data_IF_102163952694
#
_entry.id   IF_102163952694
#
_cell.length_a   1.000
_cell.length_b   1.000
_cell.length_c   1.000
_cell.angle_alpha   90.00
_cell.angle_beta   90.00
_cell.angle_gamma   90.00
#
_symmetry.space_group_name_H-M   'P 1'
#
loop_
_entity.id
_entity.type
_entity.pdbx_description
1 polymer ?
#
# COMPACT_ATOMS: atom_id res chain seq x y z
N UNK A 1 -28.67 60.25 26.41
CA UNK A 1 -27.87 59.15 27.05
C UNK A 1 -27.72 57.89 26.76
N UNK A 2 -27.13 57.66 25.68
CA UNK A 2 -26.56 56.44 24.90
C UNK A 2 -25.87 55.54 25.62
N UNK A 3 -25.83 54.14 26.13
CA UNK A 3 -25.13 53.49 26.45
C UNK A 3 -24.18 52.31 24.87
N UNK A 4 -23.02 52.85 25.04
CA UNK A 4 -22.43 52.12 24.22
C UNK A 4 -21.83 50.54 24.81
N UNK A 5 -22.58 49.82 24.22
CA UNK A 5 -21.78 48.56 24.79
C UNK A 5 -20.93 47.95 23.70
N UNK A 6 -20.12 48.26 23.81
CA UNK A 6 -18.99 47.55 23.44
C UNK A 6 -18.23 46.12 23.47
N UNK A 7 -18.68 45.20 22.04
CA UNK A 7 -18.65 43.73 22.39
C UNK A 7 -17.40 43.95 22.51
N UNK A 8 -16.19 43.04 23.17
CA UNK A 8 -15.17 42.24 22.86
C UNK A 8 -15.48 41.18 21.82
N UNK A 9 -15.08 41.03 20.88
CA UNK A 9 -14.42 39.51 19.99
C UNK A 9 -13.18 39.26 20.36
N UNK A 10 -13.13 38.56 21.20
CA UNK A 10 -12.05 37.09 21.50
C UNK A 10 -11.87 36.37 20.57
N UNK A 11 -10.75 36.63 19.54
CA UNK A 11 -9.90 36.06 18.29
C UNK A 11 -9.33 34.90 19.16
N UNK A 12 -9.71 34.03 19.28
CA UNK A 12 -8.85 32.50 19.20
C UNK A 12 -7.89 32.25 18.41
N UNK A 13 -6.90 32.49 18.39
CA UNK A 13 -5.88 32.50 17.34
C UNK A 13 -5.72 31.04 18.19
N UNK A 14 -5.97 30.61 16.67
CA UNK A 14 -5.66 28.50 16.63
C UNK A 14 -4.30 28.92 16.11
N UNK A 15 -3.40 28.25 16.89
CA UNK A 15 -1.73 28.01 16.41
C UNK A 15 -1.93 26.70 15.72
N UNK A 16 -1.84 26.68 14.05
CA UNK A 16 -1.90 25.54 13.60
C UNK A 16 -0.49 25.42 13.50
N UNK A 17 -0.26 24.66 14.35
CA UNK A 17 0.87 23.79 14.20
C UNK A 17 1.43 23.81 12.69
N UNK A 18 2.52 24.02 12.41
CA UNK A 18 3.15 24.11 10.91
C UNK A 18 3.70 22.79 10.68
N UNK A 19 2.90 21.80 10.16
CA UNK A 19 3.45 20.68 8.63
C UNK A 19 4.07 21.76 7.74
N UNK A 20 5.53 21.26 7.73
CA UNK A 20 6.09 21.54 6.76
C UNK A 20 5.43 21.64 5.35
N UNK A 21 5.05 22.92 4.94
CA UNK A 21 4.25 22.81 3.79
C UNK A 21 4.99 22.45 2.40
N UNK A 22 5.02 21.49 2.49
CA UNK A 22 5.28 20.43 1.26
C UNK A 22 3.84 20.35 0.66
N UNK A 23 3.93 19.99 -0.78
CA UNK A 23 2.53 19.79 -1.00
C UNK A 23 2.16 17.97 -1.04
N UNK A 24 2.45 17.78 0.61
CA UNK A 24 2.21 16.08 0.41
C UNK A 24 0.65 15.94 0.51
N UNK A 25 0.30 14.80 -0.25
CA UNK A 25 -1.00 14.66 -1.09
C UNK A 25 -1.57 14.12 0.41
N UNK A 26 -2.73 13.84 0.54
CA UNK A 26 -3.59 12.67 1.24
C UNK A 26 -3.05 11.34 1.08
N UNK A 27 -3.03 10.60 1.89
CA UNK A 27 -2.81 8.85 2.35
C UNK A 27 -3.92 8.24 1.44
N UNK A 28 -3.26 7.31 1.20
CA UNK A 28 -4.34 6.13 0.99
C UNK A 28 -4.73 5.72 1.73
N UNK A 29 -6.30 5.50 2.05
CA UNK A 29 -7.07 4.77 3.02
C UNK A 29 -6.50 2.68 2.91
N UNK A 30 -6.36 2.54 3.89
CA UNK A 30 -5.76 1.06 4.22
C UNK A 30 -6.23 0.12 5.36
N UNK A 31 -7.11 -0.59 4.85
CA UNK A 31 -7.38 -1.63 5.67
C UNK A 31 -6.82 -3.29 5.34
N UNK A 32 -6.01 -3.55 6.57
CA UNK A 32 -5.96 -4.91 6.67
C UNK A 32 -6.49 -5.88 7.37
N UNK A 33 -6.99 -7.07 6.40
CA UNK A 33 -7.37 -8.41 7.19
C UNK A 33 -6.51 -9.78 7.46
N UNK A 34 -5.77 -10.01 8.38
CA UNK A 34 -4.80 -10.49 8.69
C UNK A 34 -5.01 -11.56 9.73
N UNK A 35 -4.51 -12.91 9.36
CA UNK A 35 -4.77 -13.94 10.46
C UNK A 35 -3.63 -14.33 11.18
N UNK A 36 -3.09 -13.24 11.83
CA UNK A 36 -1.66 -12.80 12.34
C UNK A 36 -1.92 -13.72 13.65
N UNK A 37 -0.96 -14.60 13.61
CA UNK A 37 -0.78 -15.68 14.92
C UNK A 37 0.75 -15.57 15.41
N UNK A 38 0.79 -16.80 16.45
CA UNK A 38 2.20 -17.06 17.02
C UNK A 38 3.27 -17.23 15.77
N UNK A 39 4.34 -16.92 16.45
CA UNK A 39 5.50 -17.16 15.29
C UNK A 39 6.33 -18.58 14.91
N UNK A 40 5.42 -19.45 16.35
CA UNK A 40 5.48 -20.63 15.95
C UNK A 40 4.61 -21.50 14.47
N UNK A 41 3.51 -20.78 14.44
CA UNK A 41 2.58 -21.03 13.37
C UNK A 41 2.78 -20.77 12.63
N UNK A 42 2.56 -19.12 12.14
CA UNK A 42 2.29 -18.31 10.79
C UNK A 42 3.38 -17.06 11.05
N UNK A 43 4.87 -16.74 11.09
CA UNK A 43 5.13 -15.20 11.21
C UNK A 43 5.23 -14.50 10.45
N UNK A 44 4.81 -14.66 9.20
CA UNK A 44 4.55 -13.80 8.22
C UNK A 44 4.19 -12.56 8.26
N UNK A 45 2.98 -12.47 8.70
CA UNK A 45 1.86 -11.61 9.51
C UNK A 45 2.54 -10.72 10.11
N UNK A 46 3.38 -11.09 11.36
CA UNK A 46 3.92 -10.83 12.34
C UNK A 46 4.67 -9.28 11.41
N UNK A 47 5.94 -10.55 10.71
CA UNK A 47 7.01 -9.61 9.57
C UNK A 47 6.17 -8.89 9.08
N UNK A 48 5.54 -8.28 8.40
CA UNK A 48 4.70 -7.93 7.37
C UNK A 48 3.78 -6.48 8.39
N UNK A 49 3.27 -7.23 9.46
CA UNK A 49 2.44 -6.16 10.50
C UNK A 49 3.93 -5.25 11.25
N UNK A 50 5.47 -5.29 11.40
CA UNK A 50 6.30 -4.23 11.92
C UNK A 50 6.61 -3.70 10.77
N UNK A 51 6.84 -4.36 9.63
CA UNK A 51 6.85 -3.24 8.68
C UNK A 51 6.14 -2.36 8.40
N UNK A 52 4.55 -2.87 8.00
CA UNK A 52 3.57 -1.81 7.80
C UNK A 52 3.58 -1.06 9.06
N UNK A 53 3.76 -1.02 10.60
CA UNK A 53 4.09 0.03 11.50
C UNK A 53 5.15 1.01 10.81
N UNK A 54 6.20 0.63 10.73
CA UNK A 54 7.21 1.65 10.02
C UNK A 54 7.34 2.09 8.96
N UNK A 55 5.93 2.30 8.29
CA UNK A 55 5.64 3.01 7.26
C UNK A 55 3.95 3.36 7.81
N UNK A 56 3.53 3.94 8.70
CA UNK A 56 2.56 4.31 9.38
C UNK A 56 1.99 5.68 8.65
N UNK A 57 3.17 6.46 8.11
CA UNK A 57 3.53 7.71 7.82
C UNK A 57 2.77 7.84 6.33
N UNK A 58 2.73 7.05 6.17
CA UNK A 58 2.52 6.29 4.20
C UNK A 58 1.47 5.99 4.02
N UNK A 59 0.22 5.44 5.14
CA UNK A 59 -0.90 4.73 5.15
C UNK A 59 -1.96 5.73 5.89
N UNK A 60 -3.56 5.85 5.83
CA UNK A 60 -3.91 6.34 6.35
C UNK A 60 -4.94 4.74 6.99
N UNK A 61 -4.51 4.19 8.03
CA UNK A 61 -4.78 2.77 8.73
C UNK A 61 -6.02 2.76 8.64
N UNK A 62 -7.10 2.43 8.36
CA UNK A 62 -8.29 2.79 8.98
C UNK A 62 -9.37 1.32 9.22
N UNK A 63 -8.66 0.41 9.34
CA UNK A 63 -9.03 -0.98 10.41
C UNK A 63 -7.55 -1.97 10.27
N UNK A 64 -7.36 -2.52 11.33
CA UNK A 64 -6.63 -3.78 11.47
C UNK A 64 -7.77 -4.73 11.58
N UNK A 65 -8.15 -5.87 10.61
CA UNK A 65 -9.41 -6.78 10.63
C UNK A 65 -8.69 -7.81 11.27
N UNK A 66 -8.62 -8.64 11.90
CA UNK A 66 -8.35 -9.69 12.37
C UNK A 66 -9.29 -11.22 11.27
N UNK A 67 -9.09 -12.05 10.87
CA UNK A 67 -9.35 -12.80 10.03
C UNK A 67 -9.18 -14.32 10.04
N UNK A 68 -9.67 -15.24 9.25
CA UNK A 68 -9.15 -16.81 9.30
C UNK A 68 -7.94 -16.92 8.18
N UNK A 69 -7.71 -17.51 7.82
CA UNK A 69 -6.58 -18.39 7.25
C UNK A 69 -6.28 -19.62 7.20
N UNK A 70 -5.07 -19.93 6.54
CA UNK A 70 -4.91 -21.65 6.26
C UNK A 70 -4.58 -22.31 7.29
N UNK A 71 -4.15 -21.69 8.38
CA UNK A 71 -3.61 -21.48 9.79
C UNK A 71 -4.48 -22.19 10.47
N UNK A 72 -6.04 -21.41 10.55
CA UNK A 72 -6.73 -21.20 11.62
C UNK A 72 -8.08 -21.08 11.02
N UNK A 73 -9.14 -22.35 11.58
CA UNK A 73 -10.87 -21.74 10.72
C UNK A 73 -11.16 -22.59 12.28
N UNK A 74 -11.47 -22.09 12.87
CA UNK A 74 -11.73 -20.89 13.72
C UNK A 74 -10.64 -20.02 14.16
N UNK A 75 -10.84 -18.90 13.61
CA UNK A 75 -9.68 -18.02 14.72
C UNK A 75 -9.20 -17.75 15.72
N UNK A 76 -8.58 -18.18 16.46
CA UNK A 76 -8.30 -18.05 18.10
C UNK A 76 -8.18 -16.76 18.48
N UNK A 77 -9.41 -16.29 18.88
CA UNK A 77 -9.95 -14.92 19.66
C UNK A 77 -8.15 -14.61 20.30
N UNK A 78 -7.19 -15.23 21.01
CA UNK A 78 -6.30 -15.13 21.36
C UNK A 78 -5.20 -14.57 20.76
N UNK A 79 -4.95 -14.96 19.74
CA UNK A 79 -4.11 -14.33 18.63
C UNK A 79 -4.32 -12.80 18.24
N UNK A 80 -5.56 -12.35 18.51
CA UNK A 80 -5.34 -11.01 18.35
C UNK A 80 -4.71 -10.21 19.27
N UNK A 81 -4.16 -10.50 20.26
CA UNK A 81 -2.96 -10.10 21.27
C UNK A 81 -1.50 -9.78 20.88
N UNK A 82 -1.31 -10.52 19.43
CA UNK A 82 0.04 -10.63 18.74
C UNK A 82 -0.52 -9.35 17.95
N UNK A 83 -1.53 -9.11 17.30
CA UNK A 83 -1.55 -7.25 16.68
C UNK A 83 -1.67 -5.97 17.82
N UNK A 84 -2.27 -6.55 18.63
CA UNK A 84 -1.70 -4.97 19.87
C UNK A 84 -0.21 -5.27 20.56
N UNK A 85 0.62 -6.69 20.55
CA UNK A 85 2.00 -5.91 20.71
C UNK A 85 2.88 -5.66 19.76
N UNK A 86 2.62 -5.91 18.28
CA UNK A 86 3.01 -4.96 17.64
C UNK A 86 2.62 -3.48 17.55
N UNK A 87 1.64 -3.30 17.72
CA UNK A 87 0.85 -1.32 17.96
C UNK A 87 1.08 -1.48 19.56
N UNK A 88 1.94 -1.82 20.42
CA UNK A 88 2.27 -1.58 21.57
C UNK A 88 3.82 -0.99 21.61
N UNK A 89 4.39 -2.04 20.58
CA UNK A 89 5.56 -1.76 19.69
C UNK A 89 6.37 -0.32 19.30
N UNK A 90 5.28 -0.24 18.50
CA UNK A 90 5.18 0.91 17.66
C UNK A 90 5.08 2.33 18.22
N UNK A 91 4.16 2.19 19.74
CA UNK A 91 3.97 3.22 20.81
C UNK A 91 5.30 3.89 21.27
N UNK A 92 6.19 2.90 21.54
CA UNK A 92 7.48 3.07 22.05
C UNK A 92 8.56 3.67 21.01
N UNK A 93 8.48 3.55 19.56
CA UNK A 93 9.05 3.93 18.95
C UNK A 93 8.95 4.96 18.02
N UNK A 94 7.12 5.56 17.61
CA UNK A 94 6.77 6.25 16.87
C UNK A 94 7.76 7.80 17.45
N UNK A 95 7.60 7.97 18.26
CA UNK A 95 8.49 9.22 19.15
C UNK A 95 10.03 9.25 18.01
N UNK A 96 9.92 7.85 17.82
CA UNK A 96 11.66 8.43 17.08
C UNK A 96 11.17 8.88 15.48
N UNK A 97 10.30 7.68 15.19
CA UNK A 97 9.53 7.88 13.94
C UNK A 97 9.30 9.17 13.21
N UNK A 98 8.56 9.95 14.21
CA UNK A 98 7.94 11.74 14.22
C UNK A 98 9.12 12.30 14.17
N UNK A 99 10.58 12.20 14.20
CA UNK A 99 11.26 13.08 13.72
C UNK A 99 12.05 13.24 12.28
N UNK A 100 11.22 12.06 11.69
CA UNK A 100 11.58 11.77 9.82
C UNK A 100 10.66 12.66 9.31
N UNK A 101 9.71 13.53 9.69
CA UNK A 101 8.86 14.38 9.45
C UNK A 101 9.03 15.56 10.27
N UNK A 102 9.57 15.50 11.42
CA UNK A 102 9.70 16.81 12.03
C UNK A 102 8.68 17.14 12.91
N UNK A 103 7.61 15.94 13.29
CA UNK A 103 6.68 15.87 13.92
C UNK A 103 6.49 15.96 15.11
N UNK A 104 5.98 17.08 15.78
CA UNK A 104 5.67 18.08 17.09
C UNK A 104 4.87 16.84 18.09
N UNK A 105 3.59 16.17 17.50
CA UNK A 105 3.28 15.89 18.52
C UNK A 105 1.78 15.18 17.66
N UNK A 106 1.04 14.25 18.48
CA UNK A 106 -0.59 13.88 17.59
C UNK A 106 -1.57 14.83 17.62
N UNK A 107 -2.33 14.49 16.35
CA UNK A 107 -3.49 15.45 16.59
C UNK A 107 -4.30 14.78 17.32
N UNK A 108 -5.38 15.54 18.00
CA UNK A 108 -6.53 15.03 18.81
C UNK A 108 -7.01 13.72 17.90
N UNK A 109 -7.33 13.22 18.52
CA UNK A 109 -8.08 11.45 18.29
C UNK A 109 -8.85 11.83 17.02
N UNK A 110 -10.06 12.74 17.40
CA UNK A 110 -11.47 13.05 16.45
C UNK A 110 -10.68 12.92 14.88
N UNK A 111 -9.20 14.37 15.15
CA UNK A 111 -8.82 14.67 14.11
C UNK A 111 -8.26 13.33 13.28
N UNK A 112 -7.09 12.85 13.90
CA UNK A 112 -7.04 11.95 13.66
C UNK A 112 -7.43 10.58 12.72
N UNK A 113 -8.71 10.39 12.59
CA UNK A 113 -9.97 9.66 11.92
C UNK A 113 -10.09 10.80 10.91
N UNK A 114 -9.60 11.61 10.69
CA UNK A 114 -9.93 12.28 9.22
C UNK A 114 -8.98 12.20 8.29
N UNK A 115 -9.09 12.75 7.33
CA UNK A 115 -7.92 12.51 6.07
C UNK A 115 -6.66 13.32 6.69
N UNK A 116 -5.63 11.90 6.80
CA UNK A 116 -4.29 12.43 6.98
C UNK A 116 -3.59 12.54 6.26
N UNK A 117 -2.50 13.61 5.84
CA UNK A 117 -1.21 13.82 4.97
C UNK A 117 -0.27 12.52 5.07
N UNK A 118 0.06 12.27 3.84
CA UNK A 118 1.46 11.43 3.68
C UNK A 118 2.73 12.57 4.55
N UNK A 119 3.34 11.62 5.51
CA UNK A 119 4.07 12.02 6.10
C UNK A 119 3.98 12.04 7.54
N UNK A 120 2.40 12.16 7.89
CA UNK A 120 1.83 12.30 9.20
C UNK A 120 1.61 10.70 10.17
N UNK A 121 2.40 10.59 11.26
CA UNK A 121 2.45 9.99 12.05
C UNK A 121 1.25 9.71 13.08
N UNK A 122 0.47 9.05 13.24
CA UNK A 122 -1.01 8.20 13.67
C UNK A 122 -0.56 8.00 15.03
N UNK A 123 -0.94 8.41 16.26
CA UNK A 123 -0.88 7.82 18.22
C UNK A 123 -1.44 6.23 17.87
N UNK A 124 -0.24 5.69 18.87
CA UNK A 124 -1.03 4.16 18.85
C UNK A 124 -1.92 4.09 19.35
N UNK A 125 -2.94 4.78 19.97
CA UNK A 125 -3.95 4.86 20.83
C UNK A 125 -4.99 4.99 19.35
N UNK A 126 -4.65 5.56 18.28
CA UNK A 126 -5.50 5.58 17.31
C UNK A 126 -5.70 4.30 16.19
N UNK A 127 -4.22 3.79 15.69
CA UNK A 127 -4.16 2.28 15.84
C UNK A 127 -5.05 1.34 16.34
N UNK A 128 -4.67 1.59 17.81
CA UNK A 128 -5.02 0.52 18.73
C UNK A 128 -6.91 0.64 18.49
N UNK A 129 -7.39 1.78 18.38
CA UNK A 129 -8.98 1.94 18.08
C UNK A 129 -9.23 1.63 16.72
N UNK A 130 -8.74 1.04 15.60
CA UNK A 130 -9.10 0.31 14.61
C UNK A 130 -8.52 -1.11 14.77
N UNK A 131 -7.89 -1.60 15.86
CA UNK A 131 -7.81 -2.86 15.68
C UNK A 131 -9.04 -3.68 16.48
N UNK A 132 -9.91 -4.03 15.58
CA UNK A 132 -10.96 -5.43 15.44
C UNK A 132 -11.20 -6.67 14.98
N UNK A 133 -12.10 -7.22 15.85
CA UNK A 133 -12.01 -8.98 15.39
C UNK A 133 -13.26 -8.84 13.94
N UNK A 134 -12.93 -9.44 12.90
CA UNK A 134 -13.25 -9.68 11.94
C UNK A 134 -14.40 -10.91 11.63
N UNK A 135 -14.39 -11.98 10.91
CA UNK A 135 -15.00 -13.10 10.72
C UNK A 135 -14.19 -14.44 11.40
N UNK A 136 -14.94 -14.93 12.55
CA UNK A 136 -13.95 -15.96 13.02
C UNK A 136 -14.13 -17.23 12.18
N UNK A 137 -14.70 -17.57 11.65
CA UNK A 137 -14.63 -18.32 10.39
C UNK A 137 -14.57 -18.41 8.73
N UNK A 138 -13.87 -19.54 7.84
CA UNK A 138 -13.58 -18.94 6.57
C UNK A 138 -15.03 -19.53 5.56
N UNK A 139 -15.14 -19.10 4.34
CA UNK A 139 -15.30 -19.77 3.45
C UNK A 139 -17.10 -18.96 3.37
N UNK A 140 -17.63 -19.46 1.92
CA UNK A 140 -18.80 -18.67 1.62
C UNK A 140 -20.12 -19.02 2.83
N UNK A 141 -20.36 -20.50 3.40
CA UNK A 141 -21.63 -21.14 3.99
C UNK A 141 -21.09 -20.13 5.30
N UNK A 142 -20.53 -19.49 6.11
CA UNK A 142 -20.50 -18.73 7.14
C UNK A 142 -20.52 -17.31 6.96
N UNK A 143 -20.92 -16.56 5.58
CA UNK A 143 -21.56 -15.60 5.00
C UNK A 143 -23.37 -15.51 5.29
N UNK A 144 -24.00 -14.42 5.58
CA UNK A 144 -25.35 -14.58 5.83
C UNK A 144 -25.66 -13.98 7.08
N UNK A 145 -27.14 -13.97 7.77
CA UNK A 145 -27.79 -13.68 8.82
C UNK A 145 -26.71 -14.03 9.98
N UNK A 146 -26.45 -12.87 10.88
CA UNK A 146 -26.06 -14.10 12.36
C UNK A 146 -24.34 -13.52 12.18
N UNK A 147 -24.27 -13.36 10.99
CA UNK A 147 -22.56 -13.84 11.24
C UNK A 147 -22.06 -12.24 10.53
N UNK A 148 -22.85 -11.10 11.31
CA UNK A 148 -21.86 -9.59 11.60
C UNK A 148 -20.91 -9.71 11.83
N UNK A 149 -19.79 -9.22 12.20
CA UNK A 149 -18.35 -9.06 13.03
C UNK A 149 -18.34 -7.54 12.93
N UNK A 150 -17.70 -7.13 14.18
CA UNK A 150 -17.15 -5.52 14.40
C UNK A 150 -16.64 -4.85 13.20
N UNK A 151 -15.94 -6.08 12.80
CA UNK A 151 -14.63 -5.67 11.16
C UNK A 151 -15.96 -5.14 9.96
N UNK A 152 -16.91 -6.34 10.12
CA UNK A 152 -17.41 -6.36 9.00
C UNK A 152 -18.46 -4.13 8.73
N UNK A 153 -19.01 -4.40 10.06
CA UNK A 153 -19.53 -3.47 10.61
C UNK A 153 -19.22 -2.09 10.56
N UNK A 154 -17.65 -1.99 10.34
CA UNK A 154 -17.03 -0.59 10.68
C UNK A 154 -16.27 -0.81 9.03
N UNK A 155 -16.25 -1.61 8.18
CA UNK A 155 -16.11 -1.44 6.59
C UNK A 155 -17.05 -0.57 6.08
N UNK A 156 -18.73 -1.32 6.50
CA UNK A 156 -19.73 -0.62 6.12
C UNK A 156 -19.88 1.15 6.79
N UNK A 157 -19.33 1.18 7.87
CA UNK A 157 -19.70 2.34 7.97
C UNK A 157 -18.29 3.41 7.22
N UNK A 158 -17.04 2.88 7.35
CA UNK A 158 -16.05 4.01 6.38
C UNK A 158 -16.20 3.80 4.93
N UNK A 159 -17.12 2.77 4.09
CA UNK A 159 -17.33 3.19 3.01
C UNK A 159 -18.77 4.34 3.24
N UNK A 160 -19.34 4.61 4.07
CA UNK A 160 -20.63 5.22 4.32
C UNK A 160 -20.10 6.80 4.61
N UNK A 161 -18.99 6.84 4.66
CA UNK A 161 -18.21 8.20 4.68
C UNK A 161 -18.38 8.95 3.47
N UNK A 162 -18.16 10.43 3.83
CA UNK A 162 -18.07 11.34 2.69
C UNK A 162 -16.62 11.78 2.09
N UNK A 163 -16.28 10.64 2.04
CA UNK A 163 -14.52 10.71 1.34
C UNK A 163 -14.16 10.22 -0.25
N UNK A 164 -14.25 10.57 -1.22
CA UNK A 164 -13.87 10.51 -2.39
C UNK A 164 -13.32 9.13 -2.69
N UNK A 165 -11.87 9.09 -1.91
CA UNK A 165 -11.04 8.51 -1.67
C UNK A 165 -11.50 6.80 -1.78
N UNK A 166 -10.86 6.12 -2.62
CA UNK A 166 -11.03 3.99 -2.50
C UNK A 166 -10.74 3.79 -0.97
N UNK A 167 -11.03 3.03 -0.42
CA UNK A 167 -10.54 1.90 0.54
C UNK A 167 -9.76 0.67 -0.37
N UNK A 168 -8.29 1.01 0.12
CA UNK A 168 -7.48 -0.16 -0.15
C UNK A 168 -7.69 -1.62 1.03
N UNK A 169 -8.40 -2.74 0.35
CA UNK A 169 -8.08 -3.71 1.28
C UNK A 169 -6.95 -4.98 1.03
N UNK A 170 -5.98 -4.84 1.79
CA UNK A 170 -4.78 -6.17 1.94
C UNK A 170 -5.74 -6.94 2.56
N UNK A 171 -5.78 -8.15 2.01
CA UNK A 171 -5.92 -9.14 2.84
C UNK A 171 -5.08 -10.24 3.09
N UNK A 172 -4.19 -10.37 3.62
CA UNK A 172 -3.07 -11.44 4.56
C UNK A 172 -4.17 -12.99 4.66
N UNK A 173 -5.03 -12.66 5.19
CA UNK A 173 -6.11 -13.72 5.47
C UNK A 173 -7.42 -13.81 4.67
N UNK A 174 -7.95 -14.54 4.78
CA UNK A 174 -9.35 -14.74 4.28
C UNK A 174 -9.89 -13.41 3.97
N UNK A 175 -10.72 -13.30 2.95
CA UNK A 175 -11.92 -11.88 2.59
C UNK A 175 -13.36 -12.02 3.31
N UNK A 176 -13.24 -12.95 3.92
CA UNK A 176 -15.08 -13.01 4.56
C UNK A 176 -15.27 -11.85 5.37
N UNK A 177 -14.80 -11.39 5.91
CA UNK A 177 -15.21 -10.24 6.38
C UNK A 177 -15.42 -8.83 5.86
N UNK A 178 -15.03 -8.75 4.66
CA UNK A 178 -15.32 -7.67 3.79
C UNK A 178 -17.13 -8.66 2.88
N UNK A 179 -16.28 -9.77 2.45
CA UNK A 179 -17.89 -10.45 1.96
C UNK A 179 -18.97 -10.34 2.78
N UNK A 180 -18.69 -10.39 3.87
CA UNK A 180 -20.00 -10.46 5.35
C UNK A 180 -20.76 -8.99 4.97
N UNK A 181 -19.81 -8.19 4.92
CA UNK A 181 -20.19 -6.21 4.95
C UNK A 181 -20.88 -6.28 3.47
N UNK A 182 -19.93 -6.61 2.80
CA UNK A 182 -21.01 -6.36 1.43
C UNK A 182 -22.34 -7.09 0.70
N UNK A 183 -22.03 -8.49 1.69
CA UNK A 183 -23.58 -9.39 1.89
C UNK A 183 -24.76 -8.36 2.85
N UNK A 184 -24.50 -7.98 3.16
CA UNK A 184 -25.11 -7.11 4.91
C UNK A 184 -25.84 -5.88 4.00
N UNK A 185 -24.74 -5.52 2.87
CA UNK A 185 -25.43 -4.36 1.98
C UNK A 185 -26.12 -4.44 1.09
N UNK A 186 -25.95 -5.68 0.64
CA UNK A 186 -27.05 -6.44 -0.63
C UNK A 186 -28.41 -6.98 0.30
N UNK A 187 -28.65 -7.23 1.25
CA UNK A 187 -29.89 -7.55 1.76
C UNK A 187 -30.33 -6.08 2.62
N UNK A 188 -30.23 -4.99 2.66
CA UNK A 188 -30.81 -4.06 3.23
C UNK A 188 -30.88 -2.51 2.44
N UNK A 189 -29.84 -2.42 1.26
CA UNK A 189 -29.50 -1.34 0.41
C UNK A 189 -30.14 -1.94 -0.99
N UNK A 190 -30.64 -0.89 -2.04
CA UNK A 190 -30.93 -1.05 -3.29
C UNK A 190 -29.70 -1.26 -4.26
N UNK A 191 -29.94 -1.76 -5.19
CA UNK A 191 -29.09 -2.49 -6.23
C UNK A 191 -28.10 -1.18 -6.78
N UNK A 192 -28.55 0.21 -6.85
CA UNK A 192 -27.47 0.75 -6.88
C UNK A 192 -26.66 1.76 -5.96
N UNK A 193 -26.96 1.50 -4.40
CA UNK A 193 -26.50 1.90 -3.59
C UNK A 193 -25.36 0.30 -3.26
N UNK A 194 -25.73 -0.76 -3.12
CA UNK A 194 -25.04 -1.94 -3.38
C UNK A 194 -23.57 -1.41 -4.55
N UNK A 195 -24.01 -0.92 -5.46
CA UNK A 195 -22.96 -0.96 -6.49
C UNK A 195 -22.17 0.27 -6.14
N UNK A 196 -22.57 1.18 -5.83
CA UNK A 196 -21.96 2.59 -5.23
C UNK A 196 -21.00 2.54 -4.10
N UNK A 197 -21.01 1.32 -3.15
CA UNK A 197 -20.60 0.73 -1.87
C UNK A 197 -19.68 -0.44 -2.23
N UNK A 198 -19.79 -1.29 -3.07
CA UNK A 198 -18.83 -2.24 -3.35
C UNK A 198 -17.70 -1.43 -4.66
N UNK A 199 -17.70 -0.50 -4.91
CA UNK A 199 -17.17 0.52 -6.12
C UNK A 199 -16.07 1.38 -4.99
N UNK A 200 -16.54 1.59 -4.14
CA UNK A 200 -15.11 2.16 -3.09
C UNK A 200 -14.33 0.88 -2.51
N UNK A 201 -14.29 -0.26 -2.50
CA UNK A 201 -13.55 -1.50 -2.31
C UNK A 201 -12.54 -1.53 -3.49
N UNK A 202 -11.59 -1.51 -2.81
CA UNK A 202 -9.91 -2.47 -4.06
C UNK A 202 -9.46 -3.12 -3.24
N UNK A 203 -9.41 -4.36 -3.56
CA UNK A 203 -9.20 -5.92 -2.95
C UNK A 203 -7.76 -6.74 -3.28
N UNK A 204 -6.80 -6.48 -2.77
CA UNK A 204 -5.40 -7.45 -3.20
C UNK A 204 -5.47 -8.50 -1.90
N UNK A 205 -5.43 -9.85 -2.50
CA UNK A 205 -5.19 -10.79 -1.96
C UNK A 205 -4.00 -11.45 -1.93
N UNK A 206 -3.64 -11.67 -0.64
CA UNK A 206 -2.13 -12.92 -1.10
C UNK A 206 -2.92 -14.41 -0.76
N UNK A 207 -2.75 -14.87 -2.51
CA UNK A 207 -4.01 -15.68 -2.84
C UNK A 207 -5.24 -15.96 -2.64
N UNK A 208 -6.00 -16.86 -2.50
CA UNK A 208 -7.26 -17.32 -1.87
C UNK A 208 -7.28 -18.17 -0.67
N UNK A 209 -7.48 -17.15 0.76
CA UNK A 209 -7.17 -18.28 2.09
C UNK A 209 -8.09 -19.08 2.40
N UNK A 210 -9.10 -19.22 1.63
CA UNK A 210 -10.62 -19.45 1.77
C UNK A 210 -10.50 -20.66 1.30
N UNK A 211 -9.46 -21.08 0.35
CA UNK A 211 -9.64 -22.47 0.11
C UNK A 211 -8.74 -23.46 0.75
N UNK A 212 -8.68 -23.76 1.56
CA UNK A 212 -8.18 -24.86 2.60
C UNK A 212 -7.16 -25.47 1.80
N UNK A 213 -6.03 -24.94 1.75
CA UNK A 213 -4.65 -25.58 0.87
C UNK A 213 -4.40 -26.88 1.09
N UNK A 214 -4.72 -27.55 2.28
CA UNK A 214 -4.32 -28.68 3.25
C UNK A 214 -5.73 -30.02 3.25
N UNK A 215 -7.00 -28.89 2.71
CA UNK A 215 -8.55 -29.92 3.38
C UNK A 215 -9.30 -29.95 2.60
N UNK A 216 -9.45 -28.92 1.33
CA UNK A 216 -10.36 -29.74 -0.22
C UNK A 216 -10.25 -28.37 -0.88
N UNK A 217 -9.50 -27.96 -2.06
CA UNK A 217 -9.76 -27.22 -2.80
C UNK A 217 -11.34 -27.10 -3.25
N UNK A 218 -12.09 -27.16 -2.57
CA UNK A 218 -13.58 -26.99 -2.63
C UNK A 218 -13.57 -25.12 -3.19
N UNK A 219 -13.61 -25.00 -4.42
CA UNK A 219 -13.45 -23.25 -5.12
C UNK A 219 -15.22 -23.12 -4.90
N UNK A 220 -16.01 -23.75 -4.69
CA UNK A 220 -17.27 -22.87 -4.65
C UNK A 220 -17.53 -22.42 -2.96
N UNK A 221 -15.96 -23.21 -2.22
CA UNK A 221 -16.27 -22.77 -0.79
C UNK A 221 -16.16 -21.48 0.07
N UNK A 222 -15.13 -21.03 -1.17
CA UNK A 222 -14.35 -19.59 -1.53
C UNK A 222 -15.52 -18.34 -1.29
N UNK A 223 -15.24 -17.22 -0.23
CA UNK A 223 -16.01 -15.90 0.16
C UNK A 223 -15.00 -15.24 -1.51
N UNK A 224 -13.66 -15.49 -1.36
CA UNK A 224 -12.92 -14.73 -2.67
C UNK A 224 -13.92 -14.78 -3.85
N UNK A 225 -14.27 -15.96 -4.00
CA UNK A 225 -14.88 -16.86 -5.61
C UNK A 225 -16.04 -15.87 -5.75
N UNK A 226 -16.83 -15.94 -4.61
CA UNK A 226 -18.07 -15.58 -4.57
C UNK A 226 -18.38 -13.82 -4.77
N UNK A 227 -17.08 -13.26 -4.44
CA UNK A 227 -16.86 -11.49 -4.52
C UNK A 227 -16.43 -11.48 -5.86
N UNK A 228 -15.60 -12.34 -6.64
CA UNK A 228 -15.42 -12.49 -8.08
C UNK A 228 -16.39 -13.05 -9.16
N UNK A 229 -17.12 -13.31 -8.66
CA UNK A 229 -18.38 -13.71 -9.82
C UNK A 229 -19.34 -12.81 -9.54
N UNK A 230 -19.65 -12.48 -8.26
CA UNK A 230 -20.68 -11.19 -8.13
C UNK A 230 -20.55 -9.88 -8.72
N UNK A 231 -19.50 -9.18 -8.18
CA UNK A 231 -18.64 -7.78 -8.24
C UNK A 231 -17.75 -7.54 -9.06
N UNK A 232 -17.32 -8.73 -10.26
CA UNK A 232 -16.69 -9.17 -11.39
C UNK A 232 -15.80 -7.55 -12.47
N UNK A 233 -17.30 -6.59 -12.32
CA UNK A 233 -17.34 -5.44 -13.04
C UNK A 233 -17.64 -3.87 -11.80
N UNK A 234 -17.64 -4.23 -10.65
CA UNK A 234 -17.65 -3.67 -9.99
C UNK A 234 -16.58 -3.13 -8.83
N UNK A 235 -15.90 -4.29 -8.10
CA UNK A 235 -15.22 -4.46 -7.36
C UNK A 235 -13.76 -5.10 -7.78
N UNK A 236 -12.66 -3.72 -7.78
CA UNK A 236 -11.28 -4.08 -8.34
C UNK A 236 -10.73 -4.92 -7.17
N UNK A 237 -10.28 -6.10 -7.58
CA UNK A 237 -9.70 -7.57 -7.42
C UNK A 237 -8.64 -8.17 -8.14
N UNK A 238 -7.44 -8.01 -7.09
CA UNK A 238 -6.67 -8.03 -7.61
C UNK A 238 -6.14 -9.79 -6.69
N UNK A 239 -5.47 -11.18 -6.91
CA UNK A 239 -5.31 -12.07 -7.13
C UNK A 239 -4.10 -12.55 -6.86
N UNK A 240 -2.81 -12.17 -6.53
CA UNK A 240 -1.62 -12.36 -6.35
C UNK A 240 -1.08 -14.03 -6.26
N UNK A 241 -0.26 -14.37 -7.40
CA UNK A 241 -0.02 -15.79 -6.23
C UNK A 241 1.72 -15.85 -6.88
N UNK A 242 1.73 -14.66 -7.99
CA UNK A 242 3.75 -14.90 -8.20
C UNK A 242 4.33 -14.04 -6.93
N UNK A 243 4.05 -12.47 -6.75
CA UNK A 243 4.65 -11.57 -5.89
C UNK A 243 4.95 -12.01 -4.84
N UNK A 244 4.06 -12.35 -3.98
CA UNK A 244 3.89 -13.10 -2.39
C UNK A 244 5.19 -14.11 -2.64
N UNK A 245 5.19 -15.16 -3.31
CA UNK A 245 5.94 -16.00 -3.35
C UNK A 245 7.67 -15.61 -3.39
N UNK A 246 7.72 -14.96 -4.77
CA UNK A 246 8.90 -14.01 -5.31
C UNK A 246 9.70 -13.64 -3.58
N UNK A 247 8.33 -12.68 -3.06
CA UNK A 247 8.72 -11.76 -1.90
C UNK A 247 9.52 -12.85 -0.62
N UNK A 248 8.91 -14.01 -0.34
CA UNK A 248 9.22 -14.77 0.59
C UNK A 248 10.78 -15.24 -0.06
N UNK A 249 10.45 -15.56 -1.39
CA UNK A 249 12.36 -16.34 -1.76
C UNK A 249 13.33 -15.40 -1.32
N UNK A 250 12.44 -13.86 -1.88
CA UNK A 250 13.59 -12.97 -1.68
C UNK A 250 14.77 -12.22 -0.41
N UNK A 251 13.26 -12.58 0.65
CA UNK A 251 13.81 -12.29 2.07
C UNK A 251 14.38 -13.42 2.40
N UNK A 252 14.30 -14.75 1.92
CA UNK A 252 15.23 -15.84 2.43
C UNK A 252 16.86 -15.52 1.82
N UNK A 253 16.76 -14.87 0.94
CA UNK A 253 18.28 -15.07 0.32
C UNK A 253 18.91 -13.15 1.13
N UNK A 254 18.02 -12.75 1.25
CA UNK A 254 18.40 -11.25 1.90
C UNK A 254 18.42 -11.21 3.38
N UNK A 255 17.60 -12.65 4.14
CA UNK A 255 17.89 -12.81 5.43
C UNK A 255 18.71 -12.39 6.29
N UNK A 256 20.45 -12.63 5.82
CA UNK A 256 21.26 -11.63 6.77
C UNK A 256 21.40 -9.99 7.02
N UNK A 257 20.78 -9.26 6.28
CA UNK A 257 20.26 -8.30 5.92
C UNK A 257 19.22 -7.64 7.19
N UNK A 258 18.27 -8.31 7.05
CA UNK A 258 16.70 -8.38 7.86
C UNK A 258 17.32 -8.86 10.05
N UNK A 259 18.22 -9.58 9.89
CA UNK A 259 18.90 -10.11 11.09
C UNK A 259 19.85 -8.33 11.38
N UNK A 260 20.28 -8.24 10.54
CA UNK A 260 21.07 -7.34 11.14
C UNK A 260 20.82 -5.47 11.39
N UNK A 261 19.65 -5.54 10.20
CA UNK A 261 18.99 -4.11 10.28
C UNK A 261 17.38 -3.81 10.79
N UNK A 262 17.23 -5.24 10.92
CA UNK A 262 15.51 -4.75 11.32
C UNK A 262 15.41 -5.76 12.59
N UNK A 263 15.37 -7.08 12.74
CA UNK A 263 15.22 -7.55 13.80
C UNK A 263 16.14 -6.88 15.09
N UNK A 264 15.67 -6.73 16.37
CA UNK A 264 16.18 -5.93 17.37
C UNK A 264 16.83 -4.29 17.19
N UNK A 265 15.34 -3.80 15.83
CA UNK A 265 15.87 -2.52 15.90
C UNK A 265 14.69 -1.68 16.46
N UNK A 266 14.87 -0.69 17.44
CA UNK A 266 13.81 -0.45 18.43
C UNK A 266 12.64 -1.53 18.64
N UNK A 267 11.75 -1.13 19.53
CA UNK A 267 10.49 -1.98 19.85
C UNK A 267 9.63 -3.07 19.02
N UNK A 268 9.76 -2.37 17.89
CA UNK A 268 9.28 -2.72 16.42
C UNK A 268 10.09 -4.01 16.13
N UNK A 269 11.76 -3.95 15.91
CA UNK A 269 12.40 -4.74 15.66
C UNK A 269 12.52 -6.02 16.78
N UNK A 270 12.03 -5.77 18.01
CA UNK A 270 12.18 -6.92 19.09
C UNK A 270 10.68 -7.87 18.15
N UNK A 271 9.48 -7.29 18.10
CA UNK A 271 8.64 -8.44 17.74
C UNK A 271 8.50 -8.64 16.14
N UNK A 272 10.13 -8.36 15.49
CA UNK A 272 9.87 -9.16 13.99
C UNK A 272 10.45 -10.48 14.00
N UNK A 273 9.77 -11.76 13.64
CA UNK A 273 10.06 -12.86 14.40
C UNK A 273 11.53 -13.96 13.10
N UNK A 274 11.79 -14.32 13.51
CA UNK A 274 12.83 -15.46 12.39
C UNK A 274 11.43 -16.34 11.45
N UNK A 275 11.91 -16.51 10.39
CA UNK A 275 10.87 -16.88 9.59
C UNK A 275 10.77 -18.26 9.94
N UNK A 276 9.50 -18.61 9.10
CA UNK A 276 9.59 -20.32 8.77
C UNK A 276 9.20 -21.06 7.44
N UNK A 277 8.21 -20.31 6.78
CA UNK A 277 8.25 -20.92 5.74
C UNK A 277 8.41 -19.49 4.32
N UNK A 278 8.28 -18.63 4.57
CA UNK A 278 8.86 -17.29 3.82
C UNK A 278 9.12 -16.08 4.28
N UNK A 279 9.42 -15.13 4.24
CA UNK A 279 9.92 -13.60 4.67
C UNK A 279 9.08 -12.90 4.08
N UNK A 280 8.06 -11.89 5.17
CA UNK A 280 6.78 -10.80 4.83
C UNK A 280 6.18 -11.27 4.03
N UNK A 281 5.16 -12.51 3.27
CA UNK A 281 4.57 -13.15 2.46
C UNK A 281 3.55 -11.81 1.88
N UNK A 282 2.60 -11.18 3.00
CA UNK A 282 1.69 -10.67 3.07
C UNK A 282 1.99 -9.13 2.72
N UNK A 283 2.98 -8.53 2.70
CA UNK A 283 3.87 -7.34 2.11
C UNK A 283 3.71 -6.81 0.83
N UNK A 284 3.34 -7.80 -0.29
CA UNK A 284 3.17 -7.13 -1.08
C UNK A 284 1.68 -6.50 -1.54
N UNK A 285 1.40 -6.82 -0.65
CA UNK A 285 -0.17 -6.22 -0.50
C UNK A 285 -0.62 -4.78 -0.59
N UNK A 286 0.06 -4.39 0.77
CA UNK A 286 0.33 -3.04 1.02
C UNK A 286 1.38 -1.99 0.17
N UNK A 287 1.89 -2.67 -0.14
CA UNK A 287 3.54 -2.45 -1.33
C UNK A 287 2.81 -1.95 -2.50
N UNK A 288 1.84 -2.76 -3.01
CA UNK A 288 1.16 -2.39 -4.14
C UNK A 288 0.61 -0.75 -4.03
N UNK A 289 0.35 -0.46 -2.81
CA UNK A 289 -1.04 1.39 -2.38
C UNK A 289 0.35 2.11 -1.51
N UNK A 290 1.73 1.72 -2.08
CA UNK A 290 2.65 2.72 -1.82
C UNK A 290 2.93 3.97 -2.41
N UNK A 291 2.72 4.97 -1.96
CA UNK A 291 2.85 6.29 -2.43
C UNK A 291 4.13 6.92 -2.36
N UNK A 292 4.89 6.38 -3.80
CA UNK A 292 6.47 6.46 -3.97
C UNK A 292 6.73 6.78 -5.15
N UNK A 293 5.59 7.59 -5.89
CA UNK A 293 5.40 7.75 -7.03
C UNK A 293 5.87 6.76 -8.56
N UNK A 294 5.52 5.39 -7.62
CA UNK A 294 6.40 4.55 -8.89
C UNK A 294 4.62 4.10 -10.11
N UNK A 295 3.67 3.84 -9.19
CA UNK A 295 2.14 3.70 -9.45
C UNK A 295 1.23 3.67 -9.28
N UNK A 296 0.30 3.80 -9.92
CA UNK A 296 -0.91 4.25 -9.56
C UNK A 296 -1.78 3.07 -9.11
N UNK A 297 -2.49 3.16 -7.71
CA UNK A 297 -2.89 1.73 -7.13
C UNK A 297 -4.52 1.60 -8.14
N UNK A 298 -4.71 2.07 -8.86
CA UNK A 298 -5.87 2.12 -9.41
C UNK A 298 -6.19 2.32 -10.97
N UNK A 299 -4.45 1.97 -11.30
CA UNK A 299 -4.02 1.03 -12.83
C UNK A 299 -3.09 0.12 -12.21
N UNK A 300 -3.73 -1.13 -12.37
CA UNK A 300 -2.68 -2.60 -12.02
C UNK A 300 -2.12 -2.77 -13.11
N UNK A 301 -1.63 -2.20 -14.09
CA UNK A 301 -0.86 -2.12 -15.37
C UNK A 301 0.30 -1.72 -15.35
N UNK A 302 0.08 -1.09 -13.78
CA UNK A 302 1.55 -0.25 -13.53
C UNK A 302 2.08 -1.10 -12.54
N UNK A 303 3.29 -1.17 -12.91
CA UNK A 303 4.56 -1.84 -12.18
C UNK A 303 5.08 -1.24 -11.01
N UNK A 304 4.92 -1.76 -9.81
CA UNK A 304 5.52 -1.41 -8.70
C UNK A 304 5.97 -2.30 -7.86
N UNK A 305 6.15 -2.00 -6.23
CA UNK A 305 7.07 -3.20 -5.82
C UNK A 305 6.50 -4.52 -4.83
N UNK A 306 5.04 -3.89 -5.80
CA UNK A 306 4.12 -5.71 -5.92
C UNK A 306 4.40 -5.99 -7.02
N UNK A 307 5.06 -5.65 -7.86
CA UNK A 307 4.80 -7.01 -9.02
C UNK A 307 4.39 -5.36 -10.49
N UNK A 308 3.71 -6.67 -11.21
CA UNK A 308 2.67 -6.03 -12.37
C UNK A 308 1.37 -6.81 -12.40
N UNK A 309 0.74 -6.46 -12.83
CA UNK A 309 -1.19 -7.41 -12.78
C UNK A 309 -1.42 -6.85 -13.85
N UNK A 310 -2.14 -8.05 -15.05
CA UNK A 310 -3.21 -7.66 -15.85
C UNK A 310 -4.59 -8.28 -15.34
N UNK A 311 -5.63 -8.34 -16.39
CA UNK A 311 -7.33 -9.08 -15.89
C UNK A 311 -6.81 -10.26 -16.67
N UNK A 312 -7.33 -11.36 -16.78
CA UNK A 312 -6.79 -13.23 -16.47
C UNK A 312 -7.43 -13.72 -16.10
N UNK A 313 -7.49 -14.64 -16.47
CA UNK A 313 -7.75 -16.27 -15.51
C UNK A 313 -7.12 -16.53 -14.57
N UNK A 314 -7.85 -16.75 -13.45
CA UNK A 314 -7.48 -16.94 -12.02
C UNK A 314 -7.04 -17.85 -11.79
N UNK A 315 -6.17 -18.31 -10.97
CA UNK A 315 -5.81 -19.95 -10.31
C UNK A 315 -6.67 -20.96 -10.39
N UNK A 316 -8.07 -20.21 -10.06
CA UNK A 316 -9.36 -21.75 -9.82
C UNK A 316 -9.82 -22.16 -10.98
N UNK A 317 -8.99 -20.95 -12.26
CA UNK A 317 -10.01 -21.60 -13.76
C UNK A 317 -11.05 -21.18 -13.81
N UNK A 318 -11.89 -20.66 -13.30
CA UNK A 318 -13.68 -20.38 -12.93
C UNK A 318 -13.50 -18.97 -13.52
N UNK A 319 -12.63 -18.06 -12.62
CA UNK A 319 -13.15 -16.52 -12.27
C UNK A 319 -12.07 -16.13 -12.86
N UNK A 320 -12.33 -14.27 -13.62
CA UNK A 320 -11.31 -13.51 -14.25
C UNK A 320 -11.20 -12.40 -13.02
N UNK A 321 -9.60 -11.69 -12.90
CA UNK A 321 -9.58 -11.22 -11.96
C UNK A 321 -8.21 -10.07 -12.43
N UNK A 322 -8.13 -9.26 -11.77
CA UNK A 322 -6.69 -8.81 -12.00
C UNK A 322 -5.50 -9.70 -11.24
N UNK A 323 -4.35 -9.89 -11.99
CA UNK A 323 -3.53 -11.57 -11.51
C UNK A 323 -2.31 -11.43 -12.36
N UNK A 324 -1.23 -11.68 -11.61
CA UNK A 324 0.19 -12.46 -12.46
C UNK A 324 0.14 -13.43 -12.47
N UNK A 325 -0.96 -14.89 -12.32
CA UNK A 325 -0.73 -16.27 -12.46
C UNK A 325 -0.07 -16.26 -13.75
N UNK A 326 -0.47 -16.59 -14.61
CA UNK A 326 -0.11 -17.16 -15.95
C UNK A 326 1.14 -16.20 -16.63
N UNK A 327 2.05 -17.54 -17.22
CA UNK A 327 2.87 -17.05 -18.24
C UNK A 327 2.66 -16.01 -19.49
N UNK A 328 2.92 -15.26 -19.99
CA UNK A 328 4.36 -15.13 -19.72
C UNK A 328 3.83 -13.81 -18.61
N UNK A 329 3.05 -13.68 -17.97
CA UNK A 329 2.73 -12.36 -17.27
C UNK A 329 3.29 -12.76 -15.82
N UNK A 330 3.08 -13.67 -15.43
CA UNK A 330 4.19 -14.60 -14.19
C UNK A 330 5.13 -13.81 -14.15
N UNK A 331 5.93 -14.04 -14.71
CA UNK A 331 7.53 -13.86 -14.87
C UNK A 331 7.87 -12.71 -15.31
N UNK A 332 6.79 -11.75 -16.15
CA UNK A 332 7.23 -10.22 -16.00
C UNK A 332 7.06 -9.55 -14.92
N UNK A 333 5.86 -9.90 -13.90
CA UNK A 333 5.19 -9.78 -12.38
C UNK A 333 6.31 -9.70 -11.53
N UNK A 334 7.02 -11.18 -11.43
CA UNK A 334 8.45 -11.62 -10.66
C UNK A 334 9.63 -10.79 -10.82
N UNK A 335 10.00 -10.45 -12.44
CA UNK A 335 11.06 -9.51 -13.09
C UNK A 335 10.94 -7.91 -12.41
N UNK A 336 9.97 -7.90 -12.04
CA UNK A 336 9.47 -6.00 -11.51
C UNK A 336 9.90 -6.59 -9.94
N UNK A 337 9.18 -7.29 -9.34
CA UNK A 337 9.40 -7.56 -7.87
C UNK A 337 10.88 -7.74 -7.83
N UNK A 338 11.74 -8.96 -8.18
CA UNK A 338 13.21 -8.74 -8.36
C UNK A 338 13.82 -7.40 -8.33
N UNK A 339 13.47 -6.54 -9.32
CA UNK A 339 13.96 -5.03 -9.56
C UNK A 339 13.68 -4.90 -8.42
N UNK A 340 12.99 -4.59 -8.06
CA UNK A 340 12.50 -3.54 -7.13
C UNK A 340 12.69 -4.25 -5.47
N UNK A 341 12.90 -5.06 -5.14
CA UNK A 341 13.72 -5.42 -4.00
C UNK A 341 14.20 -5.13 -2.93
N UNK A 342 15.71 -4.99 -3.94
CA UNK A 342 16.56 -3.68 -2.90
C UNK A 342 16.33 -2.57 -2.93
N UNK A 343 15.37 -2.06 -3.37
CA UNK A 343 14.99 -0.78 -2.92
C UNK A 343 14.01 -0.53 -1.63
N UNK A 344 12.59 -1.79 -2.21
CA UNK A 344 12.08 -1.74 -0.88
C UNK A 344 12.83 -2.26 0.35
N UNK A 345 13.91 -3.29 0.28
CA UNK A 345 14.28 -3.65 1.45
C UNK A 345 15.13 -2.53 2.48
N UNK A 346 15.87 -2.08 1.17
CA UNK A 346 16.73 -0.42 1.77
C UNK A 346 15.92 0.24 2.57
N UNK A 347 14.71 0.59 2.13
CA UNK A 347 14.11 1.61 2.71
C UNK A 347 13.79 1.07 3.89
N UNK A 348 12.89 0.08 4.20
CA UNK A 348 12.85 -0.52 5.11
C UNK A 348 13.94 -0.60 6.42
N UNK A 349 14.67 -1.20 5.65
CA UNK A 349 15.72 -1.11 7.02
C UNK A 349 15.77 0.72 7.55
N UNK A 350 16.22 1.60 6.65
CA UNK A 350 16.26 2.98 6.69
C UNK A 350 15.06 3.23 8.23
N UNK A 351 13.72 2.71 7.39
CA UNK A 351 12.47 3.04 8.38
C UNK A 351 13.02 2.40 9.99
N UNK A 352 13.61 1.31 9.76
CA UNK A 352 13.98 0.38 10.90
C UNK A 352 14.97 1.37 11.94
N UNK A 353 16.12 1.77 11.26
CA UNK A 353 16.95 2.69 12.05
C UNK A 353 16.59 3.85 13.16
N UNK A 354 15.43 4.14 11.65
CA UNK A 354 15.08 5.25 12.25
C UNK A 354 13.67 5.37 13.62
N UNK A 355 13.08 4.11 13.56
CA UNK A 355 12.75 3.67 14.51
C UNK A 355 13.74 3.64 15.77
N UNK A 356 14.59 2.84 16.02
CA UNK A 356 15.08 2.34 17.00
C UNK A 356 16.24 4.05 17.97
N UNK A 357 16.78 4.70 16.49
CA UNK A 357 17.65 5.79 16.67
C UNK A 357 17.26 7.21 17.07
N UNK A 358 15.88 7.46 16.34
CA UNK A 358 15.75 8.80 15.68
C UNK A 358 16.32 9.53 14.83
N UNK A 359 17.02 9.01 13.95
CA UNK A 359 17.92 9.51 12.91
C UNK A 359 18.37 8.22 12.20
N UNK A 360 18.13 8.78 10.54
CA UNK A 360 18.87 8.03 9.59
C UNK A 360 18.69 9.14 7.64
N UNK A 361 18.98 8.17 6.98
CA UNK A 361 18.30 9.00 5.71
C UNK A 361 17.21 9.03 5.35
N UNK A 362 16.89 10.13 4.64
CA UNK A 362 15.48 10.44 3.67
C UNK A 362 15.91 10.28 2.37
N UNK A 363 14.61 9.97 1.99
CA UNK A 363 13.91 9.36 0.76
C UNK A 363 13.93 10.95 -0.24
N UNK A 364 14.86 11.29 -1.69
CA UNK A 364 14.76 11.96 -2.24
C UNK A 364 13.88 12.44 -2.56
N UNK A 365 13.95 13.65 -2.89
CA UNK A 365 12.49 14.29 -3.43
C UNK A 365 12.62 14.63 -5.07
N UNK A 366 11.62 13.82 -5.96
CA UNK A 366 11.75 13.99 -7.57
C UNK A 366 10.79 15.12 -7.75
N UNK A 367 11.42 16.24 -8.61
CA UNK A 367 11.06 17.26 -9.36
C UNK A 367 11.45 17.11 -10.71
N UNK A 368 10.49 16.58 -11.59
CA UNK A 368 10.05 16.89 -13.25
C UNK A 368 9.45 17.96 -13.96
N UNK A 369 10.23 18.93 -14.65
CA UNK A 369 9.73 19.69 -15.28
C UNK A 369 9.79 21.00 -14.44
N UNK A 370 9.80 21.13 -13.09
CA UNK A 370 9.41 21.68 -11.83
C UNK A 370 8.14 21.45 -10.82
N UNK A 371 7.92 20.23 -11.70
CA UNK A 371 6.27 19.72 -11.18
C UNK A 371 6.90 18.97 -9.50
N UNK A 372 6.54 18.86 -8.24
CA UNK A 372 6.33 18.35 -7.14
C UNK A 372 5.51 17.47 -7.13
N UNK A 373 5.41 16.96 -6.37
CA UNK A 373 4.18 15.66 -5.49
C UNK A 373 4.70 14.29 -6.25
N UNK A 374 3.84 13.56 -5.86
CA UNK A 374 4.15 12.35 -6.11
C UNK A 374 3.33 11.35 -7.45
N UNK A 375 2.40 12.29 -7.41
CA UNK A 375 1.23 12.58 -9.16
C UNK A 375 2.03 12.12 -10.28
N UNK A 376 1.25 11.13 -11.20
CA UNK A 376 2.31 10.83 -12.87
C UNK A 376 2.10 12.58 -13.34
N UNK A 377 3.55 12.43 -13.69
CA UNK A 377 3.76 13.67 -14.99
C UNK A 377 2.80 13.49 -16.12
N UNK A 378 1.34 14.25 -16.27
CA UNK A 378 0.89 13.65 -17.70
C UNK A 378 1.43 15.13 -18.84
N UNK A 379 1.97 14.62 -20.10
CA UNK A 379 2.28 15.06 -20.83
C UNK A 379 1.56 14.70 -22.55
N UNK A 380 1.65 15.74 -23.51
CA UNK A 380 0.97 15.52 -25.06
C UNK A 380 2.13 15.73 -25.60
N UNK A 381 2.25 14.62 -26.86
CA UNK A 381 3.61 14.99 -27.82
C UNK A 381 2.67 14.54 -29.19
N UNK A 382 3.29 14.54 -30.56
CA UNK A 382 3.46 14.37 -31.69
C UNK A 382 4.11 13.22 -32.25
N UNK A 383 3.53 12.11 -33.21
CA UNK A 383 5.08 11.26 -33.62
C UNK A 383 5.40 12.19 -33.91
N UNK A 384 6.99 11.61 -34.12
CA UNK A 384 7.74 12.25 -34.66
C UNK A 384 8.65 13.50 -33.80
N UNK A 385 8.20 13.82 -32.48
CA UNK A 385 8.72 14.93 -32.34
C UNK A 385 9.79 14.07 -30.43
N UNK A 386 10.58 15.20 -30.17
CA UNK A 386 10.85 14.86 -28.65
C UNK A 386 10.64 15.75 -28.03
N UNK A 387 10.48 15.21 -27.07
CA UNK A 387 10.12 15.88 -25.41
C UNK A 387 11.33 15.96 -24.72
N UNK A 388 11.04 16.90 -24.05
CA UNK A 388 12.69 16.99 -22.71
C UNK A 388 12.06 16.94 -21.81
N UNK A 389 12.67 16.14 -20.82
CA UNK A 389 12.73 15.79 -19.27
C UNK A 389 13.60 16.45 -18.84
N UNK A 390 13.03 17.11 -17.58
CA UNK A 390 14.55 17.75 -16.64
C UNK A 390 14.26 17.46 -14.94
N UNK A 391 15.37 16.83 -14.20
CA UNK A 391 14.98 16.42 -12.90
C UNK A 391 16.01 16.89 -12.17
N UNK A 392 16.80 17.62 -12.78
CA UNK A 392 17.87 18.54 -12.27
C UNK A 392 17.43 19.21 -11.10
N UNK A 393 16.03 19.63 -10.88
CA UNK A 393 15.74 20.17 -9.48
C UNK A 393 15.46 19.28 -8.57
N UNK A 394 15.44 17.84 -8.76
CA UNK A 394 15.12 16.66 -7.54
C UNK A 394 16.28 16.98 -6.49
N UNK A 395 16.24 17.14 -5.57
CA UNK A 395 16.82 17.37 -4.05
C UNK A 395 17.17 15.86 -2.83
N UNK A 396 18.02 16.01 -2.25
CA UNK A 396 18.01 15.15 -1.25
C UNK A 396 17.93 16.20 0.02
N UNK A 397 16.92 15.66 1.06
CA UNK A 397 16.91 16.26 2.15
C UNK A 397 17.85 16.34 2.87
N UNK A 398 18.57 15.71 2.94
CA UNK A 398 20.07 15.55 4.22
C UNK A 398 21.56 15.85 3.07
N UNK A 399 20.72 16.31 2.04
CA UNK A 399 22.38 16.93 1.47
C UNK A 399 23.00 16.18 0.51
N UNK A 400 22.51 14.75 0.34
CA UNK A 400 23.35 13.72 -0.25
C UNK A 400 23.52 13.51 -1.87
N UNK A 401 24.41 13.64 -2.83
CA UNK A 401 23.82 13.12 -3.95
C UNK A 401 23.00 12.21 -4.74
N UNK A 402 22.75 12.66 -5.71
CA UNK A 402 21.57 12.14 -6.52
C UNK A 402 21.85 11.41 -7.42
N UNK A 403 21.73 10.05 -8.07
CA UNK A 403 21.98 9.88 -9.14
C UNK A 403 20.84 9.04 -9.96
N UNK A 404 20.50 8.84 -11.38
CA UNK A 404 19.46 9.10 -12.06
C UNK A 404 19.49 7.94 -13.31
N UNK A 405 18.23 7.54 -13.40
CA UNK A 405 17.52 6.58 -14.07
C UNK A 405 16.52 6.60 -14.63
N UNK A 406 16.39 6.67 -16.31
CA UNK A 406 14.99 6.97 -17.20
C UNK A 406 15.36 5.55 -17.55
N UNK A 407 13.79 4.88 -17.69
CA UNK A 407 13.45 4.07 -18.59
C UNK A 407 11.90 3.78 -18.75
N UNK A 408 11.02 3.39 -19.76
CA UNK A 408 10.00 2.88 -20.31
C UNK A 408 9.62 1.55 -19.18
N UNK A 409 8.57 1.42 -19.05
CA UNK A 409 7.90 0.18 -18.69
C UNK A 409 7.05 -0.16 -19.97
N UNK A 410 7.73 -1.36 -20.68
CA UNK A 410 7.43 -2.02 -22.24
C UNK A 410 6.21 -2.50 -22.24
N UNK A 411 5.35 -2.86 -20.90
CA UNK A 411 3.73 -3.45 -21.08
C UNK A 411 2.75 -2.47 -21.54
N UNK A 412 3.00 -1.31 -20.77
CA UNK A 412 2.31 -0.12 -21.08
C UNK A 412 2.79 0.56 -22.24
N UNK A 413 1.72 0.68 -23.11
CA UNK A 413 2.26 1.53 -24.19
C UNK A 413 2.34 0.56 -25.69
N UNK A 414 1.90 1.35 -26.36
CA UNK A 414 2.09 1.09 -28.25
C UNK A 414 3.25 1.33 -29.03
N UNK A 415 4.34 1.85 -28.97
CA UNK A 415 5.41 2.02 -28.95
C UNK A 415 6.36 2.32 -28.00
N UNK A 416 7.55 1.94 -28.87
CA UNK A 416 8.79 1.78 -27.69
C UNK A 416 9.39 3.37 -28.50
N UNK A 417 9.94 4.43 -27.37
CA UNK A 417 10.65 5.77 -27.44
C UNK A 417 11.72 5.39 -27.48
N UNK A 418 12.80 6.24 -28.16
CA UNK A 418 14.28 6.43 -27.51
C UNK A 418 14.13 7.16 -26.46
N UNK A 419 14.84 7.04 -25.49
CA UNK A 419 15.69 7.70 -24.53
C UNK A 419 16.90 8.12 -24.61
N UNK A 420 17.11 9.01 -24.64
CA UNK A 420 18.72 9.63 -25.11
C UNK A 420 19.80 9.95 -23.65
N UNK A 421 20.11 9.67 -22.67
CA UNK A 421 20.73 10.06 -21.78
C UNK A 421 20.16 9.55 -20.71
N UNK A 422 20.36 7.97 -20.63
CA UNK A 422 19.19 7.49 -19.28
C UNK A 422 19.86 7.46 -17.98
N UNK A 423 21.22 8.40 -18.26
CA UNK A 423 21.59 7.86 -16.53
C UNK A 423 21.95 9.99 -16.15
N UNK A 424 21.21 10.41 -16.98
CA UNK A 424 21.70 11.87 -16.14
C UNK A 424 20.26 12.64 -16.11
N UNK A 425 20.42 13.64 -14.84
CA UNK A 425 19.10 14.55 -14.73
C UNK A 425 18.33 15.51 -15.54
N UNK A 426 18.69 14.81 -17.07
CA UNK A 426 17.84 15.58 -17.98
C UNK A 426 18.28 14.74 -19.66
N UNK A 427 16.66 14.31 -19.88
CA UNK A 427 16.80 13.52 -21.08
C UNK A 427 15.95 13.79 -22.16
N UNK A 428 15.89 13.39 -23.37
CA UNK A 428 15.13 13.84 -24.52
C UNK A 428 14.90 12.72 -24.97
N UNK A 429 13.06 12.30 -24.78
CA UNK A 429 12.76 11.03 -25.13
C UNK A 429 11.81 11.38 -26.75
N UNK A 430 12.48 10.53 -27.43
CA UNK A 430 12.40 10.65 -29.04
C UNK A 430 11.13 9.65 -29.10
N UNK A 431 9.91 10.39 -29.64
CA UNK A 431 8.39 9.55 -30.13
C UNK A 431 8.99 9.34 -31.55
N UNK A 432 8.47 8.03 -32.08
CA UNK A 432 8.94 7.57 -33.06
C UNK A 432 7.77 8.56 -34.23
N UNK A 433 8.00 8.46 -35.66
CA UNK A 433 7.52 9.13 -36.59
C UNK A 433 6.06 8.23 -37.13
N UNK A 434 6.21 7.28 -36.97
CA UNK A 434 4.67 6.01 -37.04
C UNK A 434 4.43 6.07 -36.10
N UNK A 435 4.49 6.12 -34.24
CA UNK A 435 3.72 6.35 -33.49
C UNK A 435 2.39 6.68 -33.27
N UNK A 436 1.61 5.42 -33.30
CA UNK A 436 -0.38 5.68 -32.86
C UNK A 436 -0.31 6.19 -32.07
N UNK A 437 -1.87 6.83 -31.91
CA UNK A 437 -2.31 7.12 -30.37
C UNK A 437 -2.31 6.10 -29.52
N UNK A 438 -1.44 6.85 -28.64
CA UNK A 438 -1.28 5.73 -27.32
C UNK A 438 -1.06 6.83 -26.10
N UNK A 439 -0.41 5.72 -24.88
CA UNK A 439 0.00 6.53 -24.26
C UNK A 439 1.40 5.91 -23.65
N UNK A 440 2.66 6.33 -23.56
CA UNK A 440 4.09 6.07 -23.11
C UNK A 440 4.41 6.28 -21.77
N UNK A 441 4.64 5.09 -20.79
CA UNK A 441 4.82 5.05 -19.29
C UNK A 441 6.66 5.35 -19.47
N UNK A 442 6.82 6.38 -18.59
CA UNK A 442 8.28 6.36 -18.92
C UNK A 442 8.60 6.26 -17.06
N UNK A 443 9.43 6.48 -16.34
CA UNK A 443 10.07 6.53 -14.86
C UNK A 443 11.14 7.06 -14.85
N UNK A 444 11.50 7.78 -14.10
CA UNK A 444 12.61 8.48 -13.69
C UNK A 444 12.38 7.89 -11.92
N UNK A 445 13.75 7.14 -11.83
CA UNK A 445 14.28 6.54 -11.00
C UNK A 445 15.12 7.08 -9.76
N UNK A 446 15.19 7.46 -9.37
CA UNK A 446 16.15 8.67 -8.34
C UNK A 446 16.93 7.88 -6.92
N UNK A 447 18.18 7.98 -6.69
CA UNK A 447 19.00 7.13 -6.06
C UNK A 447 19.99 8.70 -4.96
N UNK A 448 19.54 8.75 -3.73
CA UNK A 448 20.93 9.02 -2.93
C UNK A 448 22.14 8.13 -3.02
N UNK A 449 23.56 8.83 -2.46
CA UNK A 449 24.35 7.92 -2.51
C UNK A 449 24.47 8.21 -0.18
N UNK A 450 23.66 8.21 -0.07
CA UNK A 450 23.59 8.16 1.70
C UNK A 450 22.95 6.93 2.14
N UNK A 451 23.53 6.53 3.63
CA UNK A 451 23.09 5.38 3.66
C UNK A 451 22.14 4.35 3.12
N UNK A 452 22.01 3.35 2.93
CA UNK A 452 20.99 2.63 2.33
C UNK A 452 20.78 2.83 0.82
N UNK A 453 21.19 3.68 0.30
CA UNK A 453 20.64 4.59 -0.66
C UNK A 453 19.52 4.19 -1.38
N UNK A 454 18.81 4.88 -0.67
CA UNK A 454 17.30 5.26 -0.68
C UNK A 454 16.86 5.62 -2.20
N UNK A 455 15.79 4.96 -2.63
CA UNK A 455 14.88 5.18 -3.81
C UNK A 455 14.18 6.51 -3.49
N UNK A 456 13.57 7.08 -4.83
CA UNK A 456 12.57 7.73 -5.12
C UNK A 456 11.78 8.12 -6.38
N UNK A 457 10.79 7.55 -6.99
CA UNK A 457 10.30 7.49 -8.36
C UNK A 457 9.29 8.72 -9.01
N UNK A 458 9.32 8.93 -10.20
CA UNK A 458 8.11 9.81 -10.30
C UNK A 458 8.15 8.97 -12.17
N UNK A 459 6.66 8.78 -12.00
CA UNK A 459 5.86 8.15 -13.31
C UNK A 459 5.83 9.76 -14.49
N UNK A 460 6.29 9.83 -15.57
CA UNK A 460 5.64 10.47 -16.59
C UNK A 460 4.84 9.81 -17.76
N UNK A 461 3.73 10.47 -17.58
CA UNK A 461 2.93 9.81 -18.56
C UNK A 461 2.77 10.55 -20.34
N UNK A 462 2.97 9.92 -21.41
CA UNK A 462 2.51 10.88 -22.45
C UNK A 462 2.11 10.36 -23.23
N UNK A 463 0.77 11.09 -23.71
CA UNK A 463 -0.79 11.20 -24.32
C UNK A 463 0.27 11.72 -26.36
N UNK A 464 -0.24 10.15 -27.05
CA UNK A 464 0.65 10.83 -28.71
C UNK A 464 -0.86 11.15 -29.03
N UNK A 465 -0.99 12.11 -29.68
CA UNK A 465 -2.52 12.97 -30.68
C UNK A 465 -2.35 12.86 -31.61
#
# INVERSE_FOLDING_TARGET
MMKILASVICLLAVSTMGLAKGEAGLKPRLVVCTDIAPADVEPDDMESMVRLMSYADCFEVEALITSVGWNCDPYPKEWADYLFRVIEAYRKDVPNLMKRSDQQGFLPIEQENGQQQIGYWPSADYLKSRAVMGSERGGIKVIGEGNDSPGSELLIRLADEDDPRPIYVAAWGGANTLAQAIWRVKQTRSAEELKQFVRKFRIYTITDQDMQYNMRMDRAYSSHMWLRREFKNDLQFIWDEGTWQEQCELGKRHWQQHKENIQGKGALGNEYPTYKWGVEGDTPSFLYVMPNGLNDPEDPHQAGWAGYHERGMCPDSLTTAWTSWQEPLRSISVGYKQRFYPDELNDFMARMQWADEGRGNHNPQVIINRQKGLQPVRLKAKAGKTIRLDASKSKDPDGDTLSFRWWQQPEIGTFKAIITQTDQPKTNIQIPADADKGELHLICEVHDDGPFHLPAYRRIIISIE
#
